data_IF_083214094104
#
_entry.id   IF_083214094104
#
_cell.length_a   1.000
_cell.length_b   1.000
_cell.length_c   1.000
_cell.angle_alpha   90.00
_cell.angle_beta   90.00
_cell.angle_gamma   90.00
#
_symmetry.space_group_name_H-M   'P 1'
#
loop_
_entity.id
_entity.type
_entity.pdbx_description
1 polymer ?
#
# COMPACT_ATOMS: atom_id res chain seq x y z
N UNK A 1 -75.12 -17.57 -20.45
CA UNK A 1 -73.61 -17.68 -20.55
C UNK A 1 -72.60 -16.24 -20.44
N UNK A 2 -72.61 -15.70 -20.02
CA UNK A 2 -71.25 -14.58 -19.52
C UNK A 2 -70.09 -14.71 -20.06
N UNK A 3 -69.53 -14.40 -20.94
CA UNK A 3 -68.27 -14.33 -21.17
C UNK A 3 -67.38 -13.58 -20.69
N UNK A 4 -66.46 -13.70 -19.21
CA UNK A 4 -65.56 -12.23 -18.81
C UNK A 4 -64.54 -12.32 -19.69
N UNK A 5 -63.85 -11.61 -20.70
CA UNK A 5 -62.52 -10.91 -20.93
C UNK A 5 -61.47 -10.76 -19.91
N UNK A 6 -60.61 -11.41 -19.43
CA UNK A 6 -59.70 -11.05 -18.33
C UNK A 6 -58.62 -10.53 -18.88
N UNK A 7 -58.09 -8.94 -19.00
CA UNK A 7 -57.09 -8.16 -19.66
C UNK A 7 -56.23 -8.53 -18.36
N UNK A 8 -55.06 -9.28 -19.14
CA UNK A 8 -53.72 -9.57 -19.02
C UNK A 8 -52.40 -8.57 -18.96
N UNK A 9 -53.03 -7.72 -17.74
CA UNK A 9 -51.73 -6.50 -17.46
C UNK A 9 -50.64 -6.83 -17.85
N UNK A 10 -49.64 -6.93 -18.64
CA UNK A 10 -48.01 -6.94 -18.68
C UNK A 10 -47.83 -5.80 -18.28
N UNK A 11 -47.02 -6.32 -17.18
CA UNK A 11 -46.43 -5.30 -16.19
C UNK A 11 -44.69 -5.30 -16.74
N UNK A 12 -44.26 -4.09 -17.80
CA UNK A 12 -42.98 -4.22 -18.52
C UNK A 12 -42.32 -3.83 -17.61
N UNK A 13 -41.29 -4.55 -17.14
CA UNK A 13 -40.56 -3.75 -16.26
C UNK A 13 -39.45 -3.18 -17.01
N UNK A 14 -39.56 -2.15 -16.37
CA UNK A 14 -38.60 -0.78 -16.56
C UNK A 14 -37.29 -1.20 -16.53
N UNK A 15 -36.43 -1.14 -17.46
CA UNK A 15 -34.89 -1.78 -16.97
C UNK A 15 -34.33 -0.48 -16.40
N UNK A 16 -33.97 -1.08 -15.17
CA UNK A 16 -33.28 -0.15 -14.23
C UNK A 16 -32.08 0.51 -15.18
N UNK A 17 -31.86 2.02 -14.73
CA UNK A 17 -31.03 2.71 -15.45
C UNK A 17 -29.46 2.37 -15.49
N UNK A 18 -28.74 2.11 -17.01
CA UNK A 18 -27.63 1.32 -16.94
C UNK A 18 -26.70 1.95 -16.28
N UNK A 19 -26.49 2.80 -15.25
CA UNK A 19 -25.78 3.81 -15.11
C UNK A 19 -24.88 4.06 -13.49
N UNK A 20 -24.94 2.85 -13.10
CA UNK A 20 -23.92 2.29 -11.62
C UNK A 20 -22.74 1.48 -12.54
N UNK A 21 -22.54 1.95 -13.41
CA UNK A 21 -21.24 0.82 -13.27
C UNK A 21 -19.88 1.44 -12.96
N UNK A 22 -19.90 1.05 -11.57
CA UNK A 22 -18.10 1.09 -10.86
C UNK A 22 -17.41 0.91 -11.94
N UNK A 23 -16.37 1.85 -11.72
CA UNK A 23 -15.32 1.84 -11.98
C UNK A 23 -14.54 0.52 -11.68
N UNK A 24 -14.35 -0.28 -12.28
CA UNK A 24 -13.46 -1.51 -10.99
C UNK A 24 -12.52 -0.57 -10.97
N UNK A 25 -11.95 -1.21 -9.43
CA UNK A 25 -10.82 -0.36 -8.93
C UNK A 25 -8.93 -0.88 -9.79
N UNK A 26 -8.21 -0.34 -9.74
CA UNK A 26 -7.25 -0.86 -10.68
C UNK A 26 -6.39 -2.01 -10.23
N UNK A 27 -5.84 -3.05 -11.19
CA UNK A 27 -5.36 -4.04 -10.78
C UNK A 27 -4.38 -3.56 -9.98
N UNK A 28 -4.00 -5.04 -9.03
CA UNK A 28 -2.91 -4.87 -7.92
C UNK A 28 -1.60 -5.22 -9.09
N UNK A 29 -0.44 -4.36 -8.18
CA UNK A 29 0.96 -5.05 -9.04
C UNK A 29 1.29 -6.61 -8.76
N UNK A 30 0.68 -7.28 -9.36
CA UNK A 30 1.43 -8.52 -9.22
C UNK A 30 2.63 -9.24 -9.11
N UNK A 31 3.47 -8.18 -9.23
CA UNK A 31 4.70 -8.80 -9.73
C UNK A 31 5.23 -8.23 -8.54
N UNK A 32 4.83 -7.49 -7.66
CA UNK A 32 5.51 -7.04 -5.77
C UNK A 32 4.59 -8.56 -5.38
N UNK A 33 4.47 -8.85 -5.19
CA UNK A 33 3.32 -10.13 -3.99
C UNK A 33 4.48 -11.51 -5.11
N UNK A 34 4.83 -12.45 -4.46
CA UNK A 34 5.11 -13.91 -5.31
C UNK A 34 4.55 -15.03 -4.22
N UNK A 35 3.81 -15.89 -4.57
CA UNK A 35 3.57 -17.08 -3.96
C UNK A 35 4.11 -18.23 -3.68
N UNK A 36 4.25 -18.92 -2.64
CA UNK A 36 5.41 -20.05 -2.56
C UNK A 36 5.19 -21.06 -3.83
N UNK A 37 4.62 -21.11 -4.84
CA UNK A 37 4.10 -22.24 -6.29
C UNK A 37 5.38 -21.59 -7.14
N UNK A 38 4.97 -20.09 -6.96
CA UNK A 38 6.06 -19.19 -8.14
C UNK A 38 7.26 -19.23 -7.49
N UNK A 39 7.56 -18.90 -6.20
CA UNK A 39 9.08 -18.82 -5.78
C UNK A 39 9.99 -20.41 -6.24
N UNK A 40 8.94 -21.65 -5.83
CA UNK A 40 9.55 -22.67 -6.24
C UNK A 40 9.93 -22.77 -7.80
N UNK A 41 9.32 -22.36 -8.92
CA UNK A 41 9.66 -22.09 -9.89
C UNK A 41 11.24 -21.32 -10.51
N UNK A 42 11.08 -20.77 -9.52
CA UNK A 42 11.68 -19.38 -9.73
C UNK A 42 13.00 -19.33 -8.90
N UNK A 43 13.32 -20.40 -7.90
CA UNK A 43 14.55 -20.73 -7.10
C UNK A 43 15.56 -20.97 -8.35
N UNK A 44 15.81 -21.84 -9.36
CA UNK A 44 16.38 -21.94 -10.50
C UNK A 44 16.57 -21.05 -11.35
N UNK A 45 16.23 -19.73 -11.80
CA UNK A 45 15.92 -19.11 -12.45
C UNK A 45 17.17 -18.00 -12.45
N UNK A 46 17.89 -17.93 -13.51
CA UNK A 46 19.44 -17.11 -13.52
C UNK A 46 18.56 -15.85 -13.26
N UNK A 47 19.31 -14.73 -12.43
CA UNK A 47 19.27 -13.45 -12.13
C UNK A 47 18.16 -13.64 -10.81
N UNK A 48 17.52 -15.28 -10.15
CA UNK A 48 16.73 -14.87 -9.10
C UNK A 48 17.74 -14.73 -7.95
N UNK A 49 17.43 -13.77 -7.01
CA UNK A 49 18.19 -13.38 -5.75
C UNK A 49 16.78 -13.28 -4.30
N UNK A 50 16.87 -14.38 -3.52
CA UNK A 50 16.32 -14.68 -2.79
C UNK A 50 17.11 -14.15 -1.21
N UNK A 51 16.30 -13.35 -0.37
CA UNK A 51 17.13 -12.56 0.73
C UNK A 51 16.06 -13.02 1.95
N UNK A 52 16.57 -13.49 2.97
CA UNK A 52 15.90 -13.85 4.32
C UNK A 52 16.24 -12.50 4.73
N UNK A 53 15.58 -11.38 5.40
CA UNK A 53 15.90 -10.23 6.20
C UNK A 53 15.31 -10.97 7.56
N UNK A 54 16.67 -10.72 8.63
CA UNK A 54 16.40 -10.57 9.73
C UNK A 54 17.13 -9.87 10.68
N UNK A 55 16.70 -9.70 12.28
CA UNK A 55 17.88 -9.01 12.90
C UNK A 55 19.12 -9.71 13.22
N UNK A 56 19.05 -11.08 13.12
CA UNK A 56 20.73 -11.77 13.42
C UNK A 56 20.18 -13.08 13.05
N UNK A 57 21.20 -13.34 12.76
CA UNK A 57 21.59 -15.36 12.05
C UNK A 57 20.61 -15.93 12.52
N UNK A 58 20.18 -15.88 13.56
CA UNK A 58 19.69 -17.26 14.10
C UNK A 58 18.57 -17.81 13.91
N UNK A 59 17.49 -17.21 13.25
CA UNK A 59 16.57 -17.74 12.43
C UNK A 59 16.85 -18.35 11.06
N UNK A 60 18.04 -17.52 10.02
CA UNK A 60 18.94 -17.86 9.31
C UNK A 60 19.11 -19.25 9.35
N UNK A 61 20.23 -19.40 10.31
CA UNK A 61 20.64 -20.65 10.18
C UNK A 61 19.70 -21.58 11.03
N UNK A 62 18.88 -21.72 11.46
CA UNK A 62 17.70 -22.59 11.66
C UNK A 62 16.79 -23.64 11.11
N UNK A 63 17.20 -22.49 9.75
CA UNK A 63 16.69 -23.15 8.40
C UNK A 63 16.05 -21.94 7.31
N UNK A 64 16.55 -21.59 6.53
CA UNK A 64 16.12 -20.80 5.45
C UNK A 64 15.81 -21.45 3.78
N UNK A 65 14.91 -20.65 3.22
CA UNK A 65 14.34 -21.18 2.11
C UNK A 65 15.85 -21.60 1.22
N UNK A 66 15.84 -22.51 0.20
CA UNK A 66 17.55 -23.05 -0.82
C UNK A 66 17.73 -22.13 -1.30
N UNK A 67 19.32 -21.90 -1.47
CA UNK A 67 19.78 -20.45 -2.03
C UNK A 67 19.54 -19.28 -1.28
N UNK A 68 18.75 -19.33 -0.43
CA UNK A 68 18.28 -17.43 0.17
C UNK A 68 19.66 -17.02 0.54
N UNK A 69 19.99 -15.85 0.71
CA UNK A 69 21.00 -14.93 1.17
C UNK A 69 20.31 -14.31 2.70
N UNK A 70 21.41 -14.34 4.00
CA UNK A 70 21.31 -13.47 4.71
C UNK A 70 21.15 -12.19 4.74
N UNK A 71 20.19 -11.20 5.02
CA UNK A 71 20.33 -9.82 4.55
C UNK A 71 20.14 -9.33 5.72
N UNK A 72 21.14 -8.75 6.81
CA UNK A 72 20.74 -8.09 8.38
C UNK A 72 20.44 -6.94 8.43
N UNK A 73 19.20 -6.86 8.93
CA UNK A 73 17.97 -5.53 8.72
C UNK A 73 18.75 -4.14 9.38
N UNK A 74 20.08 -4.29 10.13
CA UNK A 74 20.54 -3.77 10.38
C UNK A 74 21.82 -2.32 9.00
N UNK A 75 21.84 -3.18 8.41
CA UNK A 75 22.64 -2.67 7.43
C UNK A 75 21.29 -2.12 6.14
N UNK A 76 20.31 -2.27 6.82
CA UNK A 76 19.00 -1.33 5.86
C UNK A 76 18.75 -0.62 6.98
N UNK A 77 19.25 -0.19 7.84
CA UNK A 77 18.42 1.31 8.88
C UNK A 77 19.86 1.58 9.38
N UNK A 78 19.85 2.86 9.54
CA UNK A 78 20.46 3.80 10.87
C UNK A 78 19.88 4.55 11.87
N UNK A 79 20.26 4.73 12.85
CA UNK A 79 20.10 5.91 13.82
C UNK A 79 20.97 7.00 13.41
N UNK A 80 19.63 8.20 13.27
CA UNK A 80 20.02 9.39 12.69
C UNK A 80 19.24 10.61 13.74
N UNK A 81 19.64 11.17 14.65
CA UNK A 81 19.27 11.81 15.86
C UNK A 81 18.32 11.53 16.86
N UNK A 82 18.38 10.09 17.24
CA UNK A 82 17.33 9.59 18.00
C UNK A 82 16.77 8.73 17.69
N UNK A 83 16.42 8.76 16.22
CA UNK A 83 15.86 8.24 15.12
C UNK A 83 16.11 7.04 14.79
N UNK A 84 15.45 6.04 15.48
CA UNK A 84 16.32 4.47 15.52
C UNK A 84 16.41 3.62 14.14
N UNK A 85 15.64 3.96 13.29
CA UNK A 85 15.24 3.50 12.05
C UNK A 85 15.33 4.02 10.47
N UNK A 86 16.00 5.33 10.61
CA UNK A 86 16.23 5.84 9.59
C UNK A 86 16.79 5.39 8.43
N UNK A 87 16.35 5.70 7.04
CA UNK A 87 17.52 5.00 6.09
C UNK A 87 18.59 5.47 5.79
N UNK A 88 20.20 4.91 5.63
CA UNK A 88 21.16 5.03 5.70
C UNK A 88 21.23 5.46 4.32
N UNK A 89 22.99 6.35 4.24
CA UNK A 89 22.75 6.66 2.80
C UNK A 89 22.82 5.81 2.00
N UNK A 90 22.68 6.34 0.44
CA UNK A 90 22.95 5.51 -0.88
C UNK A 90 23.89 4.66 -1.10
N UNK A 91 25.23 4.92 -0.55
CA UNK A 91 26.23 4.23 -0.60
C UNK A 91 26.79 3.23 0.27
N UNK A 92 25.80 3.38 1.36
CA UNK A 92 25.84 2.66 2.47
C UNK A 92 24.85 1.10 1.96
N UNK A 93 23.22 1.79 1.87
CA UNK A 93 22.78 0.47 1.31
C UNK A 93 23.07 0.22 -0.10
N UNK A 94 23.47 0.66 -1.05
CA UNK A 94 24.07 -0.02 -2.10
C UNK A 94 25.43 -1.75 -2.09
N UNK A 95 26.43 -0.72 -1.30
CA UNK A 95 27.17 -2.05 -0.33
C UNK A 95 26.51 -2.85 0.41
N UNK A 96 25.21 -2.72 0.92
CA UNK A 96 24.44 -4.27 1.63
C UNK A 96 23.88 -4.78 0.76
N UNK A 97 23.27 -4.22 -0.57
CA UNK A 97 22.54 -5.09 -1.55
C UNK A 97 23.41 -5.65 -2.36
N UNK A 98 24.56 -5.42 -2.73
CA UNK A 98 25.57 -5.95 -3.44
C UNK A 98 26.32 -7.24 -2.80
N UNK A 99 26.20 -6.58 -1.65
CA UNK A 99 27.01 -7.65 -0.77
C UNK A 99 26.29 -8.89 -0.18
N UNK A 100 24.94 -8.97 -1.00
CA UNK A 100 23.94 -10.08 -1.03
C UNK A 100 23.64 -10.79 -2.26
N UNK A 101 24.40 -10.12 -3.48
CA UNK A 101 24.35 -10.55 -4.65
C UNK A 101 23.21 -9.63 -5.67
N UNK A 102 22.64 -8.09 -5.18
CA UNK A 102 22.05 -8.36 -6.09
C UNK A 102 22.75 -7.18 -7.00
N UNK A 103 22.21 -7.35 -8.49
CA UNK A 103 22.30 -6.49 -9.18
C UNK A 103 21.61 -6.05 -10.12
N UNK A 104 22.00 -5.08 -11.27
CA UNK A 104 20.59 -4.33 -11.72
C UNK A 104 19.68 -5.22 -12.60
N UNK A 105 20.05 -6.36 -12.86
CA UNK A 105 19.43 -7.33 -13.60
C UNK A 105 18.20 -8.83 -12.52
N UNK A 106 18.77 -8.63 -11.41
CA UNK A 106 18.79 -10.05 -10.67
C UNK A 106 16.94 -9.05 -9.95
N UNK A 107 16.48 -10.18 -10.38
CA UNK A 107 14.67 -10.82 -9.86
C UNK A 107 14.82 -10.79 -7.95
N UNK A 108 14.67 -9.77 -7.07
CA UNK A 108 14.71 -9.88 -5.60
C UNK A 108 13.67 -10.31 -5.43
N UNK A 109 13.64 -11.49 -4.71
CA UNK A 109 12.16 -11.75 -3.18
C UNK A 109 13.03 -11.76 -2.21
N UNK A 110 12.24 -11.01 -1.39
CA UNK A 110 12.07 -10.99 -0.14
C UNK A 110 11.30 -11.35 1.09
N UNK A 111 11.98 -12.48 1.71
CA UNK A 111 11.03 -12.31 2.79
C UNK A 111 11.88 -12.39 4.62
N UNK A 112 11.38 -12.86 5.60
CA UNK A 112 12.21 -12.37 6.75
C UNK A 112 11.18 -12.14 8.47
N UNK A 113 11.91 -11.96 8.98
CA UNK A 113 11.90 -12.05 10.66
C UNK A 113 10.46 -10.71 11.36
N UNK A 114 10.08 -11.34 12.32
CA UNK A 114 9.12 -10.09 12.70
C UNK A 114 7.92 -10.13 12.00
N UNK A 115 7.60 -11.43 11.76
CA UNK A 115 6.01 -11.80 10.79
C UNK A 115 6.02 -10.70 9.65
N UNK A 116 6.80 -10.77 9.15
CA UNK A 116 7.32 -9.89 7.50
C UNK A 116 7.48 -8.82 7.56
N UNK A 117 7.88 -8.18 8.98
CA UNK A 117 8.11 -6.81 9.03
C UNK A 117 9.69 -6.35 8.10
N UNK A 118 11.01 -7.33 8.47
CA UNK A 118 12.00 -6.90 8.12
C UNK A 118 12.02 -6.88 6.49
N UNK A 119 11.18 -7.93 5.94
CA UNK A 119 11.24 -7.99 4.71
C UNK A 119 10.31 -6.89 4.19
N UNK A 120 9.52 -6.29 4.44
CA UNK A 120 8.97 -5.00 4.32
C UNK A 120 9.39 -3.68 3.81
N UNK A 121 10.36 -3.98 5.24
CA UNK A 121 11.46 -2.92 5.37
C UNK A 121 12.51 -3.00 3.95
N UNK A 122 13.46 -4.30 3.89
CA UNK A 122 14.14 -4.28 3.00
C UNK A 122 13.24 -3.68 1.66
N UNK A 123 11.81 -3.96 1.35
CA UNK A 123 11.17 -4.06 0.45
C UNK A 123 11.09 -2.48 -0.01
N UNK A 124 10.33 -1.64 1.10
CA UNK A 124 10.93 -0.21 0.98
C UNK A 124 12.10 0.16 0.41
N UNK A 125 13.46 -0.18 1.22
CA UNK A 125 14.25 0.47 0.89
C UNK A 125 14.65 0.33 -0.08
N UNK A 126 14.84 -1.34 -1.26
CA UNK A 126 14.48 -1.47 -2.30
C UNK A 126 13.69 -0.26 -3.62
N UNK A 127 12.45 -0.11 -3.37
CA UNK A 127 11.83 0.38 -3.95
C UNK A 127 11.78 1.44 -4.12
N UNK A 128 12.87 2.48 -2.88
CA UNK A 128 13.02 3.99 -2.74
C UNK A 128 14.85 3.73 -3.41
N UNK A 129 15.20 2.64 -3.77
CA UNK A 129 16.43 2.67 -4.38
C UNK A 129 16.17 2.56 -6.03
N UNK A 130 14.80 2.36 -6.54
CA UNK A 130 14.24 2.24 -7.67
C UNK A 130 14.50 0.59 -8.21
N UNK A 131 14.72 -0.39 -6.92
CA UNK A 131 14.57 -1.74 -7.41
C UNK A 131 13.35 -2.31 -6.77
N UNK A 132 12.15 -2.21 -6.74
CA UNK A 132 11.04 -2.80 -5.77
C UNK A 132 11.21 -4.66 -6.59
N UNK A 133 11.30 -4.91 -4.89
CA UNK A 133 11.79 -6.01 -5.07
C UNK A 133 9.53 -6.71 -4.93
N UNK A 134 9.95 -8.38 -4.67
CA UNK A 134 8.96 -9.01 -4.75
C UNK A 134 8.70 -9.68 -3.16
N UNK A 135 7.43 -9.66 -2.24
CA UNK A 135 7.67 -10.44 -1.36
C UNK A 135 6.84 -11.55 -1.10
N UNK A 136 7.27 -13.02 -0.24
CA UNK A 136 7.01 -13.68 -0.33
C UNK A 136 5.63 -13.83 0.40
N UNK A 137 4.47 -14.29 -0.20
CA UNK A 137 3.76 -13.98 0.89
C UNK A 137 3.96 -15.26 1.59
N UNK A 138 3.32 -15.11 2.99
CA UNK A 138 3.10 -15.72 4.19
C UNK A 138 4.82 -15.95 4.80
N UNK A 139 5.68 -15.66 3.69
CA UNK A 139 7.13 -16.17 4.47
C UNK A 139 7.66 -17.28 4.65
N UNK A 140 8.53 -17.84 5.39
CA UNK A 140 9.20 -19.00 5.59
C UNK A 140 8.01 -19.72 6.48
N UNK A 141 6.80 -19.20 6.75
CA UNK A 141 6.16 -20.14 7.65
C UNK A 141 5.35 -20.72 6.06
N UNK A 142 5.18 -20.06 5.20
CA UNK A 142 3.86 -20.50 4.62
C UNK A 142 4.75 -21.50 3.48
N UNK A 143 5.88 -21.25 3.27
CA UNK A 143 7.12 -22.12 2.64
C UNK A 143 6.85 -23.67 3.24
N UNK A 144 7.01 -23.07 5.01
CA UNK A 144 7.42 -25.00 5.36
C UNK A 144 5.93 -25.53 5.37
N UNK A 145 4.89 -24.51 5.96
CA UNK A 145 3.20 -25.20 5.87
C UNK A 145 3.24 -26.20 4.09
N UNK A 146 3.99 -25.58 3.03
CA UNK A 146 3.74 -26.49 2.05
C UNK A 146 4.27 -27.64 1.56
N UNK A 147 5.30 -27.78 2.85
CA UNK A 147 6.16 -28.98 2.60
C UNK A 147 7.08 -28.87 2.03
N UNK A 148 7.71 -27.39 1.86
CA UNK A 148 9.07 -27.17 1.16
C UNK A 148 10.28 -27.64 1.45
N UNK A 149 10.79 -27.88 1.15
CA UNK A 149 12.70 -28.15 1.88
C UNK A 149 13.03 -26.48 2.32
N UNK A 150 14.24 -26.73 3.40
CA UNK A 150 14.69 -25.46 4.49
C UNK A 150 16.22 -26.35 3.96
N UNK A 151 16.73 -25.37 4.28
CA UNK A 151 18.26 -25.42 4.30
C UNK A 151 18.97 -24.86 5.87
N UNK A 152 20.50 -25.23 6.23
CA UNK A 152 20.66 -24.52 7.02
C UNK A 152 22.06 -24.07 6.29
N UNK A 153 22.50 -24.23 5.65
CA UNK A 153 24.15 -24.33 5.27
C UNK A 153 23.88 -22.85 4.76
N UNK A 154 25.26 -22.01 4.98
CA UNK A 154 24.67 -20.74 4.35
C UNK A 154 25.07 -20.56 2.87
N UNK A 155 24.15 -19.98 2.34
CA UNK A 155 24.19 -19.34 0.54
C UNK A 155 25.70 -18.65 0.24
N UNK A 156 26.07 -19.49 -0.43
CA UNK A 156 27.52 -18.11 -1.19
C UNK A 156 27.25 -17.49 -1.86
N UNK A 157 27.16 -15.93 -1.96
CA UNK A 157 26.86 -14.74 -3.03
C UNK A 157 28.24 -14.62 -3.72
N UNK A 158 28.07 -14.65 -4.63
CA UNK A 158 28.88 -13.01 -5.45
C UNK A 158 28.26 -12.54 -5.35
N UNK A 159 29.57 -11.11 -5.11
CA UNK A 159 29.30 -9.62 -4.96
C UNK A 159 28.06 -9.00 -6.21
N UNK A 160 27.30 -8.32 -6.01
CA UNK A 160 26.75 -8.16 -7.22
C UNK A 160 26.95 -6.42 -7.79
N UNK A 161 26.21 -5.98 -8.75
CA UNK A 161 26.63 -4.91 -9.25
C UNK A 161 25.10 -4.29 -9.73
N UNK A 162 25.14 -3.68 -8.74
CA UNK A 162 23.66 -2.72 -8.64
C UNK A 162 23.89 -1.20 -8.74
N UNK A 163 23.27 -0.64 -9.58
CA UNK A 163 23.20 0.91 -10.06
C UNK A 163 21.60 1.54 -9.31
N UNK A 164 21.73 2.22 -8.00
CA UNK A 164 20.67 2.65 -7.13
C UNK A 164 20.26 3.73 -8.43
N UNK A 165 18.86 4.20 -8.41
CA UNK A 165 18.11 5.39 -8.56
C UNK A 165 17.30 5.46 -7.58
N UNK A 166 17.78 6.32 -6.03
CA UNK A 166 16.92 7.19 -5.50
C UNK A 166 15.67 7.87 -5.65
N UNK A 167 14.74 7.67 -5.45
CA UNK A 167 13.17 8.23 -5.40
C UNK A 167 13.21 8.79 -4.14
N UNK A 168 13.21 10.43 -3.77
CA UNK A 168 12.91 10.55 -2.71
C UNK A 168 12.21 11.10 -3.00
N UNK A 169 11.20 11.10 -3.31
CA UNK A 169 9.63 11.75 -3.46
C UNK A 169 8.51 10.52 -2.36
N UNK A 170 9.60 9.27 -2.18
CA UNK A 170 8.77 8.05 -1.83
C UNK A 170 8.56 8.44 0.15
N UNK A 171 9.73 9.56 -0.01
CA UNK A 171 9.60 9.65 1.75
C UNK A 171 9.70 11.06 2.18
N UNK A 172 9.06 11.50 3.22
CA UNK A 172 8.65 12.56 3.48
C UNK A 172 8.88 12.80 5.18
N UNK A 173 9.29 13.91 5.46
CA UNK A 173 9.80 14.64 6.88
C UNK A 173 8.30 15.20 7.87
N UNK A 174 8.46 15.49 8.77
CA UNK A 174 7.81 16.04 9.71
C UNK A 174 7.26 17.54 9.26
N UNK A 175 7.78 18.43 8.55
CA UNK A 175 7.37 19.93 8.31
C UNK A 175 6.40 19.07 6.81
N UNK A 176 6.74 18.43 5.64
CA UNK A 176 5.62 17.84 4.85
C UNK A 176 4.17 17.23 5.07
N UNK A 177 4.69 16.39 6.43
CA UNK A 177 3.85 16.12 7.12
C UNK A 177 2.56 17.32 7.71
N UNK A 178 3.16 18.33 8.27
CA UNK A 178 2.84 19.26 8.61
C UNK A 178 1.86 20.06 8.22
N UNK A 179 2.80 20.77 6.76
CA UNK A 179 2.05 21.28 5.90
C UNK A 179 0.89 20.71 4.90
N UNK A 180 0.81 19.17 4.84
CA UNK A 180 -0.63 18.92 4.47
C UNK A 180 -1.61 18.14 5.69
N UNK A 181 -1.55 18.31 6.83
CA UNK A 181 -2.13 17.93 8.19
C UNK A 181 -4.46 18.62 7.17
N UNK A 182 -4.22 19.11 6.57
CA UNK A 182 -6.09 20.02 6.33
C UNK A 182 -6.04 19.42 4.50
N UNK A 183 -4.95 18.91 3.83
CA UNK A 183 -5.08 18.40 2.55
C UNK A 183 -5.86 17.70 3.00
N UNK A 184 -7.24 17.16 1.58
CA UNK A 184 -8.20 16.15 1.68
C UNK A 184 -7.65 15.58 0.84
N UNK A 185 -7.01 15.47 -0.34
CA UNK A 185 -5.84 14.49 -1.27
C UNK A 185 -4.93 14.04 -0.64
N UNK A 186 -5.09 13.71 0.63
CA UNK A 186 -3.84 13.27 1.51
C UNK A 186 -4.30 12.22 2.56
N UNK A 187 -4.10 11.10 2.50
CA UNK A 187 -4.66 10.15 3.44
C UNK A 187 -3.55 9.65 4.43
N UNK A 188 -3.51 10.12 5.94
CA UNK A 188 -2.26 9.52 6.98
C UNK A 188 -3.16 8.19 7.60
N UNK A 189 -2.10 7.18 7.58
CA UNK A 189 -2.23 5.75 8.03
C UNK A 189 -1.38 5.89 9.22
N UNK A 190 -1.83 5.46 10.16
CA UNK A 190 -1.05 4.99 11.39
C UNK A 190 -0.95 3.20 11.82
N UNK A 191 0.22 2.67 11.10
CA UNK A 191 0.01 1.40 11.31
C UNK A 191 0.65 0.72 12.59
N UNK A 192 0.47 1.58 13.91
CA UNK A 192 0.99 1.26 15.06
C UNK A 192 -0.61 -0.06 15.75
N UNK A 193 -0.34 -1.03 16.64
CA UNK A 193 -1.71 -1.04 17.65
C UNK A 193 -2.42 -0.17 17.80
N UNK A 194 -3.88 -0.07 17.87
CA UNK A 194 -5.14 1.06 18.23
C UNK A 194 -4.84 1.27 19.56
N UNK A 195 -4.05 0.48 20.49
CA UNK A 195 -3.45 1.42 22.31
C UNK A 195 -2.67 2.58 21.84
N UNK A 196 -1.60 2.13 21.06
CA UNK A 196 -0.61 3.20 20.69
C UNK A 196 -1.14 4.57 20.25
N UNK A 197 -2.01 4.06 19.26
CA UNK A 197 -2.52 5.11 18.29
C UNK A 197 -3.30 6.13 18.99
N UNK A 198 -4.54 5.61 19.88
CA UNK A 198 -5.03 5.99 20.87
C UNK A 198 -4.52 6.97 21.82
N UNK A 199 -3.63 6.57 21.85
CA UNK A 199 -2.57 6.77 23.46
C UNK A 199 -2.53 6.57 24.42
N UNK A 200 -3.57 5.31 24.90
CA UNK A 200 -3.73 4.38 26.03
C UNK A 200 -2.83 3.86 26.05
N UNK A 201 -1.53 3.01 25.34
CA UNK A 201 -0.51 2.62 25.54
C UNK A 201 0.29 3.79 25.64
N UNK A 202 1.84 3.61 26.19
CA UNK A 202 2.83 4.49 25.72
C UNK A 202 4.07 3.80 25.91
N UNK A 203 5.36 3.76 24.64
CA UNK A 203 5.90 3.18 24.56
C UNK A 203 7.10 3.84 24.18
N UNK A 204 7.88 3.51 24.73
CA UNK A 204 9.35 4.33 25.04
C UNK A 204 10.36 5.12 23.77
N UNK A 205 10.17 5.85 24.43
CA UNK A 205 10.71 7.34 23.35
C UNK A 205 9.41 7.83 22.73
N UNK A 206 8.39 7.98 22.88
CA UNK A 206 7.36 8.41 22.92
C UNK A 206 7.08 9.87 23.99
N UNK A 207 7.33 10.70 22.92
CA UNK A 207 7.08 12.09 24.53
C UNK A 207 5.32 12.67 24.65
N UNK A 208 4.80 12.41 23.85
CA UNK A 208 3.23 13.07 24.02
C UNK A 208 2.96 12.01 23.44
N UNK A 209 1.43 11.23 24.37
CA UNK A 209 1.20 9.95 23.67
C UNK A 209 -0.04 10.25 22.35
N UNK A 210 -0.68 9.71 21.50
CA UNK A 210 -1.38 9.78 20.69
C UNK A 210 -1.16 9.48 18.83
N UNK A 211 -1.82 9.97 18.16
CA UNK A 211 -1.45 10.47 16.46
C UNK A 211 -1.90 11.97 15.85
N UNK A 212 -0.86 11.46 14.63
CA UNK A 212 -0.80 12.94 13.66
C UNK A 212 -2.33 13.00 13.60
N UNK A 213 -2.70 14.67 13.56
CA UNK A 213 -4.00 14.61 13.43
C UNK A 213 -4.41 14.69 12.13
N UNK A 214 -5.77 13.61 12.60
CA UNK A 214 -6.53 13.39 10.94
C UNK A 214 -6.15 12.18 10.49
N UNK A 215 -5.39 11.29 10.91
CA UNK A 215 -4.20 10.18 10.57
C UNK A 215 -5.80 9.32 10.99
N UNK A 216 -5.50 7.95 10.33
CA UNK A 216 -6.52 6.67 10.79
C UNK A 216 -5.78 5.46 11.32
N UNK A 217 -6.05 4.55 11.66
CA UNK A 217 -5.69 3.50 12.54
C UNK A 217 -5.48 2.83 11.32
N UNK A 218 -4.60 1.56 10.67
CA UNK A 218 -4.83 0.72 9.77
C UNK A 218 -3.38 -0.34 10.37
N UNK A 219 -3.90 -1.10 11.74
CA UNK A 219 -2.78 -1.58 12.58
C UNK A 219 -2.30 -3.05 11.30
N UNK A 220 -1.41 -3.08 11.08
CA UNK A 220 -0.69 -3.65 9.91
C UNK A 220 -0.71 -5.37 10.18
N UNK A 221 -1.22 -5.93 11.13
CA UNK A 221 -1.60 -7.36 11.11
C UNK A 221 -2.83 -7.15 11.13
N UNK A 222 -3.85 -6.46 10.46
CA UNK A 222 -5.60 -6.60 10.06
C UNK A 222 -4.99 -6.75 8.74
N UNK A 223 -4.39 -6.49 7.86
CA UNK A 223 -3.95 -6.67 6.25
C UNK A 223 -3.38 -8.38 6.24
N UNK A 224 -2.93 -9.06 7.04
CA UNK A 224 -2.49 -10.84 7.12
C UNK A 224 -3.48 -11.47 7.71
N UNK A 225 -3.81 -12.52 7.50
CA UNK A 225 -5.05 -13.69 7.47
C UNK A 225 -4.93 -14.34 9.35
N UNK A 226 -3.95 -14.14 9.42
CA UNK A 226 -3.71 -14.17 10.88
C UNK A 226 -1.78 -14.16 11.45
N UNK A 227 -1.87 -14.38 12.51
CA UNK A 227 -0.42 -14.53 12.95
C UNK A 227 0.24 -16.09 12.51
N UNK A 228 -0.65 -16.85 12.39
CA UNK A 228 -0.26 -18.54 12.39
C UNK A 228 -0.17 -18.32 10.76
N UNK A 229 -0.95 -18.10 9.93
CA UNK A 229 -0.91 -17.40 8.57
C UNK A 229 -0.46 -16.46 8.27
N UNK A 230 0.40 -15.81 7.89
CA UNK A 230 1.10 -14.57 7.74
C UNK A 230 0.76 -14.39 6.04
N UNK A 231 0.10 -15.04 5.63
CA UNK A 231 -0.41 -14.30 3.83
C UNK A 231 -0.99 -13.11 4.20
N UNK A 232 -0.76 -12.24 3.17
CA UNK A 232 -2.11 -11.11 2.75
C UNK A 232 -3.01 -11.82 2.55
N UNK A 233 -4.22 -10.83 3.38
CA UNK A 233 -5.90 -11.17 3.01
C UNK A 233 -6.00 -10.62 1.87
N UNK A 234 -7.27 -11.50 0.80
CA UNK A 234 -7.37 -11.15 -0.30
C UNK A 234 -7.38 -9.32 -0.87
N UNK A 235 -7.15 -8.79 -1.90
CA UNK A 235 -7.22 -7.82 -2.79
C UNK A 235 -8.34 -7.01 -2.49
N UNK A 236 -9.46 -7.42 -2.49
CA UNK A 236 -10.78 -6.75 -1.58
C UNK A 236 -10.92 -6.53 -0.37
N UNK A 237 -10.67 -7.21 0.48
CA UNK A 237 -10.75 -6.88 1.45
C UNK A 237 -9.52 -6.04 2.22
N UNK A 238 -8.28 -6.33 1.91
CA UNK A 238 -7.34 -4.68 1.37
C UNK A 238 -7.80 -3.74 1.10
N UNK A 239 -8.49 -3.43 0.15
CA UNK A 239 -9.08 -2.10 -0.95
C UNK A 239 -9.76 -1.77 0.78
N UNK A 240 -11.10 -3.07 1.10
CA UNK A 240 -11.94 -2.36 1.96
C UNK A 240 -11.24 -1.19 3.46
N UNK A 241 -9.92 -2.08 3.52
CA UNK A 241 -9.11 -2.16 5.16
C UNK A 241 -8.75 -0.58 4.85
N UNK A 242 -7.67 0.22 3.96
CA UNK A 242 -7.48 0.76 3.26
C UNK A 242 -8.66 2.21 2.85
N UNK A 243 -9.45 1.33 2.61
CA UNK A 243 -10.78 2.70 2.25
C UNK A 243 -11.23 3.25 3.63
N UNK A 244 -11.18 2.37 4.46
CA UNK A 244 -12.02 2.54 5.81
C UNK A 244 -10.65 3.68 6.45
N UNK A 245 -9.31 3.28 6.47
CA UNK A 245 -8.09 4.19 6.83
C UNK A 245 -7.71 5.43 5.83
N UNK A 246 -9.27 6.12 5.02
CA UNK A 246 -9.16 6.74 4.49
C UNK A 246 -8.07 7.14 2.89
N UNK A 247 -7.89 5.85 2.48
CA UNK A 247 -7.13 5.62 0.75
C UNK A 247 -8.29 5.62 0.02
N UNK A 248 -7.60 6.37 -1.20
CA UNK A 248 -9.47 5.98 -2.38
C UNK A 248 -8.25 6.70 -3.36
N UNK A 249 -9.26 5.39 -4.53
CA UNK A 249 -8.95 5.42 -5.76
C UNK A 249 -9.04 6.63 -6.23
N UNK A 250 -8.96 6.86 -7.38
CA UNK A 250 -9.77 7.98 -8.71
C UNK A 250 -11.52 7.81 -8.79
N UNK A 251 -11.84 5.91 -8.84
CA UNK A 251 -12.79 5.12 -8.92
C UNK A 251 -13.64 5.47 -7.43
N UNK A 252 -12.85 5.40 -6.36
CA UNK A 252 -13.79 5.63 -5.28
C UNK A 252 -15.14 7.09 -5.26
N UNK A 253 -14.33 7.86 -6.44
CA UNK A 253 -15.03 9.62 -5.66
C UNK A 253 -15.95 9.48 -6.31
N UNK A 254 -17.32 9.82 -5.69
CA UNK A 254 -18.68 9.60 -6.24
C UNK A 254 -18.75 10.73 -6.85
N UNK A 255 -19.31 10.32 -8.28
CA UNK A 255 -19.21 11.82 -9.60
C UNK A 255 -21.28 12.48 -9.15
N UNK A 256 -20.42 13.53 -8.33
CA UNK A 256 -21.67 14.22 -8.51
C UNK A 256 -21.89 14.95 -9.63
N UNK A 257 -23.60 13.82 -9.96
CA UNK A 257 -23.95 14.62 -11.51
C UNK A 257 -25.02 15.51 -10.29
N UNK A 258 -24.89 16.96 -11.13
CA UNK A 258 -25.50 17.93 -10.84
C UNK A 258 -26.63 17.78 -11.75
N UNK A 259 -27.76 17.50 -11.23
CA UNK A 259 -29.15 17.24 -11.60
C UNK A 259 -29.47 18.61 -12.25
N UNK A 260 -30.45 18.63 -13.47
CA UNK A 260 -30.24 19.91 -13.89
C UNK A 260 -31.70 20.61 -13.22
N UNK A 261 -31.44 21.60 -12.89
CA UNK A 261 -32.85 22.65 -11.69
C UNK A 261 -33.79 22.73 -13.27
N UNK A 262 -34.44 21.67 -12.72
CA UNK A 262 -36.10 22.40 -13.44
C UNK A 262 -37.05 23.60 -13.26
N UNK A 263 -36.61 24.41 -14.50
CA UNK A 263 -37.40 25.18 -14.85
C UNK A 263 -38.57 25.24 -15.55
N UNK A 264 -39.90 26.46 -15.00
CA UNK A 264 -41.37 26.70 -16.01
C UNK A 264 -41.63 26.65 -17.09
N UNK A 265 -39.87 26.96 -17.62
CA UNK A 265 -40.13 27.18 -19.47
C UNK A 265 -38.92 25.63 -20.20
N UNK A 266 -39.08 24.73 -19.24
CA UNK A 266 -38.78 23.32 -19.73
C UNK A 266 -40.20 22.54 -19.93
N UNK A 267 -41.58 23.15 -19.91
CA UNK A 267 -42.54 22.54 -20.46
C UNK A 267 -43.10 22.54 -21.59
N UNK A 268 -42.16 23.83 -22.32
CA UNK A 268 -42.63 24.22 -23.96
C UNK A 268 -42.02 23.17 -24.76
N UNK A 269 -42.79 23.16 -26.01
CA UNK A 269 -41.54 22.23 -27.18
C UNK A 269 -40.53 23.04 -27.11
N UNK A 270 -40.55 24.15 -27.46
CA UNK A 270 -39.24 24.49 -27.79
C UNK A 270 -38.49 24.57 -26.73
N UNK A 271 -38.31 24.79 -25.58
CA UNK A 271 -38.04 24.87 -24.08
C UNK A 271 -37.32 23.15 -23.98
N UNK A 272 -38.44 22.17 -24.20
CA UNK A 272 -37.64 20.78 -24.46
C UNK A 272 -36.82 20.60 -25.74
N UNK A 273 -36.85 20.86 -26.88
CA UNK A 273 -36.27 21.31 -27.90
C UNK A 273 -34.81 21.76 -27.70
N UNK A 274 -34.31 23.07 -27.07
CA UNK A 274 -33.29 23.46 -26.35
C UNK A 274 -32.38 22.74 -25.37
N UNK A 275 -33.31 22.03 -24.53
CA UNK A 275 -33.08 21.20 -23.75
C UNK A 275 -31.63 20.00 -24.09
N UNK A 276 -32.44 19.31 -25.07
CA UNK A 276 -31.92 18.45 -25.81
C UNK A 276 -30.61 18.35 -26.64
N UNK A 277 -30.52 20.00 -26.88
CA UNK A 277 -29.53 19.96 -27.62
C UNK A 277 -28.41 20.64 -26.93
N UNK A 278 -28.67 21.15 -25.54
CA UNK A 278 -28.15 21.36 -24.82
C UNK A 278 -27.35 20.51 -23.76
N UNK A 279 -28.02 19.11 -24.01
CA UNK A 279 -27.59 18.19 -23.24
C UNK A 279 -26.53 17.04 -24.15
N UNK A 280 -27.13 17.22 -25.57
CA UNK A 280 -25.97 16.71 -26.44
C UNK A 280 -24.57 17.66 -26.99
N UNK A 281 -24.90 18.93 -26.71
CA UNK A 281 -23.73 19.54 -26.45
C UNK A 281 -22.99 19.45 -25.35
N UNK A 282 -23.54 19.27 -24.31
CA UNK A 282 -22.91 18.89 -22.72
C UNK A 282 -22.22 17.42 -22.70
N UNK A 283 -23.06 16.81 -24.07
CA UNK A 283 -22.32 15.42 -23.68
C UNK A 283 -20.83 15.17 -24.69
N UNK A 284 -20.80 15.76 -25.62
CA UNK A 284 -20.23 15.94 -26.82
C UNK A 284 -18.91 16.87 -26.41
N UNK A 285 -19.43 18.04 -25.46
CA UNK A 285 -18.40 18.52 -24.54
C UNK A 285 -17.25 17.70 -23.46
N UNK A 286 -18.14 16.61 -22.74
CA UNK A 286 -17.54 15.98 -21.86
C UNK A 286 -16.81 14.80 -22.58
N UNK A 287 -17.54 14.31 -23.82
CA UNK A 287 -16.39 13.40 -24.31
C UNK A 287 -15.35 14.20 -25.22
N UNK A 288 -14.92 15.30 -25.54
CA UNK A 288 -13.87 16.05 -26.01
C UNK A 288 -12.84 16.84 -24.76
N UNK A 289 -13.59 16.47 -23.71
CA UNK A 289 -12.49 17.18 -22.50
C UNK A 289 -11.51 15.88 -22.32
N UNK A 290 -10.28 16.09 -22.06
CA UNK A 290 -9.09 15.02 -21.56
C UNK A 290 -10.12 14.71 -20.01
N UNK A 291 -10.06 13.29 -20.40
CA UNK A 291 -10.97 12.71 -18.85
C UNK A 291 -9.74 12.97 -17.92
N UNK A 292 -9.93 14.15 -16.90
CA UNK A 292 -9.00 14.52 -16.10
C UNK A 292 -9.36 13.05 -14.80
N UNK A 293 -8.37 12.40 -15.09
CA UNK A 293 -8.53 11.13 -14.23
C UNK A 293 -8.52 11.24 -13.02
N UNK A 294 -9.29 11.44 -12.38
CA UNK A 294 -9.18 11.90 -10.94
C UNK A 294 -7.61 11.37 -10.29
N UNK A 295 -6.81 12.32 -9.91
CA UNK A 295 -5.58 11.32 -9.55
C UNK A 295 -6.35 10.66 -7.85
N UNK A 296 -5.95 9.36 -7.33
CA UNK A 296 -5.72 8.96 -6.46
C UNK A 296 -5.10 9.60 -5.04
N UNK A 297 -5.95 9.69 -3.87
CA UNK A 297 -4.87 10.17 -3.12
C UNK A 297 -4.27 9.78 -3.18
N UNK A 298 -2.62 10.88 -1.96
CA UNK A 298 -1.75 9.82 -1.65
C UNK A 298 -1.94 9.32 -0.41
N UNK A 299 -1.04 8.24 0.08
CA UNK A 299 -1.32 8.04 1.26
C UNK A 299 0.19 8.32 2.02
N UNK A 300 0.10 8.21 2.90
CA UNK A 300 0.94 8.45 3.32
C UNK A 300 1.27 7.59 4.94
N UNK A 301 2.38 6.37 4.99
CA UNK A 301 1.86 5.51 6.16
C UNK A 301 3.24 6.07 6.93
N UNK A 302 2.78 6.00 8.14
CA UNK A 302 3.74 5.87 9.30
C UNK A 302 3.08 4.77 10.92
N UNK A 303 4.39 5.24 11.24
CA UNK A 303 4.11 3.99 12.57
C UNK A 303 5.16 4.53 14.03
N UNK A 304 5.46 3.51 15.17
CA UNK A 304 6.26 4.34 15.88
C UNK A 304 7.56 4.66 15.27
N UNK A 305 8.22 4.05 14.59
CA UNK A 305 9.78 4.15 13.90
C UNK A 305 10.23 3.36 12.63
N UNK A 306 9.19 3.88 11.73
CA UNK A 306 9.29 2.87 10.26
C UNK A 306 9.04 1.33 9.84
N UNK A 307 9.31 0.63 10.87
CA UNK A 307 9.28 -0.68 10.71
C UNK A 307 8.17 -1.42 9.96
N UNK A 308 6.94 -0.77 11.11
CA UNK A 308 5.59 -1.43 11.09
C UNK A 308 4.86 -0.49 9.49
N UNK A 309 4.98 0.33 9.47
CA UNK A 309 4.99 1.27 8.68
C UNK A 309 5.63 0.83 6.68
N UNK A 310 6.62 0.14 7.07
CA UNK A 310 6.88 -0.52 5.54
C UNK A 310 6.32 -1.63 5.09
N UNK A 311 5.57 -2.18 6.35
CA UNK A 311 4.17 -3.03 5.92
C UNK A 311 2.87 -2.41 4.89
N UNK A 312 2.50 -1.74 5.81
CA UNK A 312 1.48 -0.58 4.97
C UNK A 312 2.05 -0.18 3.75
N UNK A 313 2.77 0.50 3.75
CA UNK A 313 3.69 0.88 2.74
C UNK A 313 3.69 -0.08 1.31
N UNK A 314 4.10 -1.58 1.91
CA UNK A 314 4.35 -2.70 0.61
C UNK A 314 2.89 -2.85 0.28
N UNK A 315 2.10 -2.90 0.93
CA UNK A 315 0.68 -3.15 0.94
C UNK A 315 0.32 -1.94 0.53
N UNK A 316 0.29 -1.56 0.51
CA UNK A 316 -0.34 0.21 -0.80
C UNK A 316 0.13 0.10 -2.07
N UNK A 317 1.37 -0.44 -2.17
CA UNK A 317 2.62 -0.40 -3.32
C UNK A 317 1.63 -1.59 -4.68
N UNK A 318 1.57 -2.84 -3.55
CA UNK A 318 0.81 -4.03 -4.00
C UNK A 318 -0.57 -3.78 -4.71
N UNK A 319 -1.44 -2.88 -3.84
CA UNK A 319 -2.58 -2.80 -4.41
C UNK A 319 -2.80 -1.31 -5.86
N UNK A 320 -1.43 -0.80 -5.82
CA UNK A 320 -1.49 0.82 -6.89
C UNK A 320 -2.09 1.96 -6.51
N UNK A 321 -1.78 1.97 -4.86
CA UNK A 321 -1.94 3.52 -4.13
C UNK A 321 -0.53 4.10 -4.64
N UNK A 322 -0.99 5.81 -4.69
CA UNK A 322 0.41 6.47 -4.41
C UNK A 322 0.72 6.80 -3.46
N UNK A 323 1.89 6.39 -2.58
CA UNK A 323 2.23 5.89 -1.68
C UNK A 323 3.91 6.97 -1.04
N UNK A 324 3.83 7.54 0.06
CA UNK A 324 4.44 7.79 1.03
C UNK A 324 5.06 7.40 2.18
N UNK A 325 6.34 7.47 2.39
CA UNK A 325 6.68 6.95 3.79
C UNK A 325 7.29 8.06 4.48
N UNK A 326 6.39 8.53 5.77
CA UNK A 326 6.82 9.23 6.49
C UNK A 326 8.18 8.11 8.16
N UNK A 327 9.64 8.63 7.35
CA UNK A 327 10.40 7.68 8.03
C UNK A 327 10.35 7.56 9.89
N UNK A 328 10.73 8.86 10.04
CA UNK A 328 11.10 9.02 10.87
C UNK A 328 10.07 9.27 12.41
N UNK A 329 8.35 9.18 11.36
CA UNK A 329 7.30 8.16 12.48
C UNK A 329 6.67 9.42 13.39
N UNK A 330 5.98 8.73 14.28
CA UNK A 330 5.47 8.87 15.60
C UNK A 330 6.48 9.28 16.60
N UNK A 331 7.59 9.12 16.54
CA UNK A 331 8.82 9.08 17.73
C UNK A 331 9.11 10.46 17.05
N UNK A 332 9.72 10.57 15.77
CA UNK A 332 10.40 12.11 15.64
C UNK A 332 8.94 12.88 15.98
N UNK A 333 7.98 13.09 15.28
CA UNK A 333 6.44 14.23 15.80
C UNK A 333 6.12 13.95 17.10
N UNK A 334 6.50 13.40 18.03
CA UNK A 334 6.00 13.41 19.36
C UNK A 334 7.19 13.86 20.39
N UNK A 335 8.26 14.16 19.68
CA UNK A 335 9.32 14.76 20.43
C UNK A 335 9.62 16.20 19.32
N UNK A 336 8.78 16.64 18.94
CA UNK A 336 8.77 18.10 18.26
C UNK A 336 8.00 18.83 19.25
N UNK A 337 7.81 20.26 18.84
CA UNK A 337 7.16 21.42 19.65
C UNK A 337 5.73 21.18 19.34
N UNK A 338 5.07 22.37 20.20
CA UNK A 338 3.46 22.57 19.84
C UNK A 338 3.13 22.56 18.86
N UNK A 339 4.12 23.03 17.91
CA UNK A 339 3.44 23.72 16.12
C UNK A 339 3.36 22.15 15.31
N UNK A 340 3.37 20.79 16.02
CA UNK A 340 3.07 19.69 15.51
C UNK A 340 1.99 19.10 16.55
N UNK A 341 0.98 19.32 16.42
CA UNK A 341 -0.14 18.86 16.83
C UNK A 341 -0.46 17.11 17.30
N UNK A 342 -1.10 16.81 18.30
CA UNK A 342 -1.27 15.51 18.66
C UNK A 342 -2.50 15.03 18.78
N UNK A 343 -3.27 14.14 18.27
CA UNK A 343 -4.76 13.92 18.51
C UNK A 343 -4.83 12.77 19.39
N UNK A 344 -5.55 12.44 20.10
CA UNK A 344 -6.07 11.10 21.05
C UNK A 344 -7.44 10.47 20.94
#
# INVERSE_FOLDING_TARGET
MLFGTAALFLLTACPLPQELREVPPPAVNADLLVSVAQLQHRLNEPGTVVLHVGRDRASYDAGHIPGARFLALSSIVTERDGLPVELPSVEVLDAAFEAVGVSDDSRVVVYGDLGGLAAARAFFTLDYLGKPPAVLNGGLDAWRAAGRPVETAAATASRGSFTPRPNASLVVDADWVKGHLRDSTVAFIDARPPEQFSGAEVVAGITRPGHIPGARNLFWQNTIVSQANPELRSPEVLRALFRLAGARFASDVPRIRERPRYTPEDTTNAGRRARREAERNRQQQQRNQPRQQAQPNTVVVYCQGGVQASWDYFVARYLGYQVKMYDGSFIDWSRRGADYPVER
#
